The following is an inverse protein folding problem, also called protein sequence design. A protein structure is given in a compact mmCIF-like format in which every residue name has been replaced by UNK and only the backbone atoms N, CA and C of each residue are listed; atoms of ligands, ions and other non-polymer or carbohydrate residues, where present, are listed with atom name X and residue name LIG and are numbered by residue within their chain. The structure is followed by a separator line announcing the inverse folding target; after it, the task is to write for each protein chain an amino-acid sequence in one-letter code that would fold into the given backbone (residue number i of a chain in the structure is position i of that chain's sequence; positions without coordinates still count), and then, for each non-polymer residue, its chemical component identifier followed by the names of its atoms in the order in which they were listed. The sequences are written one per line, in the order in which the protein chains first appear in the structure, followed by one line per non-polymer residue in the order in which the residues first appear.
data_IF_141858445426
#
_entry.id   IF_141858445426
#
_cell.length_a   1.000
_cell.length_b   1.000
_cell.length_c   1.000
_cell.angle_alpha   90.00
_cell.angle_beta   90.00
_cell.angle_gamma   90.00
#
_symmetry.space_group_name_H-M   'P 1'
#
loop_
_entity.id
_entity.type
_entity.pdbx_description
1 polymer ?
#
# COMPACT_ATOMS: atom_id res chain seq x y z
N UNK A 1 28.09 -6.13 -5.48
CA UNK A 1 26.45 -6.57 -5.08
C UNK A 1 26.66 -7.92 -4.85
N UNK A 2 25.83 -8.42 -3.43
CA UNK A 2 25.92 -9.61 -3.47
C UNK A 2 24.91 -10.39 -4.35
N UNK A 3 25.02 -11.62 -4.82
CA UNK A 3 23.59 -11.93 -5.81
C UNK A 3 22.78 -12.70 -5.16
N UNK A 4 21.16 -12.40 -5.05
CA UNK A 4 20.53 -13.50 -4.44
C UNK A 4 20.35 -14.41 -4.70
N UNK A 5 20.59 -15.88 -3.76
CA UNK A 5 20.29 -16.80 -4.25
C UNK A 5 18.60 -17.60 -4.84
N UNK A 6 18.62 -18.71 -4.95
CA UNK A 6 17.21 -19.49 -4.82
C UNK A 6 16.31 -19.51 -4.18
N UNK A 7 16.78 -19.58 -2.84
CA UNK A 7 15.71 -19.54 -1.81
C UNK A 7 15.34 -18.45 -1.28
N UNK A 8 16.17 -17.31 -1.74
CA UNK A 8 15.67 -15.68 -1.16
C UNK A 8 15.04 -15.33 -2.21
N UNK A 9 14.92 -15.31 -3.38
CA UNK A 9 14.31 -15.61 -5.14
C UNK A 9 12.80 -16.05 -4.22
N UNK A 10 12.62 -17.12 -4.18
CA UNK A 10 11.40 -18.03 -3.87
C UNK A 10 10.58 -17.37 -2.43
N UNK A 11 11.34 -16.82 -1.93
CA UNK A 11 11.00 -16.59 -0.59
C UNK A 11 10.19 -14.92 -1.30
N UNK A 12 11.00 -14.02 -1.51
CA UNK A 12 10.15 -12.87 -2.35
C UNK A 12 8.64 -13.42 -3.12
N UNK A 13 9.26 -14.15 -4.26
CA UNK A 13 8.41 -14.36 -5.07
C UNK A 13 6.97 -14.80 -4.43
N UNK A 14 7.37 -16.30 -3.47
CA UNK A 14 5.94 -16.55 -2.18
C UNK A 14 5.23 -15.14 -1.76
N UNK A 15 5.79 -14.07 -1.17
CA UNK A 15 5.26 -12.93 -0.57
C UNK A 15 4.55 -11.98 -1.23
N UNK A 16 5.24 -12.22 -2.63
CA UNK A 16 4.32 -11.47 -3.83
C UNK A 16 3.29 -12.14 -4.56
N UNK A 17 3.04 -13.13 -4.77
CA UNK A 17 2.27 -14.58 -5.38
C UNK A 17 1.24 -14.29 -3.56
N UNK A 18 1.55 -14.11 -2.61
CA UNK A 18 0.38 -14.12 -1.99
C UNK A 18 -0.31 -13.09 -2.01
N UNK A 19 0.03 -11.99 -2.63
CA UNK A 19 -1.37 -10.75 -3.15
C UNK A 19 -1.52 -10.95 -4.32
N UNK A 20 -2.58 -11.82 -4.65
CA UNK A 20 -3.15 -11.53 -6.01
C UNK A 20 -3.64 -10.60 -7.01
N UNK A 21 -4.21 -9.88 -5.97
CA UNK A 21 -5.09 -8.65 -6.08
C UNK A 21 -3.95 -7.29 -6.64
N UNK A 22 -2.74 -7.26 -5.98
CA UNK A 22 -1.91 -6.15 -7.10
C UNK A 22 -1.09 -6.56 -7.68
N UNK A 23 -1.25 -6.08 -8.97
CA UNK A 23 -0.10 -5.70 -9.98
C UNK A 23 0.97 -5.26 -9.73
N UNK A 24 1.83 -6.12 -9.97
CA UNK A 24 3.31 -5.96 -9.70
C UNK A 24 4.03 -5.10 -10.80
N UNK A 25 4.95 -4.65 -10.63
CA UNK A 25 5.51 -3.34 -11.43
C UNK A 25 7.22 -3.40 -11.60
N UNK A 26 7.27 -2.52 -10.80
CA UNK A 26 9.08 -2.06 -10.25
C UNK A 26 9.34 -2.65 -9.75
N UNK A 27 10.55 -2.55 -9.39
CA UNK A 27 11.41 -2.90 -8.15
C UNK A 27 12.64 -1.85 -8.19
N UNK A 28 13.40 -1.59 -7.04
CA UNK A 28 14.50 -0.56 -6.73
C UNK A 28 15.60 -1.65 -5.50
N UNK A 29 16.59 -1.75 -6.17
CA UNK A 29 17.51 -2.52 -5.74
C UNK A 29 18.40 -1.57 -4.98
N UNK A 30 18.26 -1.53 -3.53
CA UNK A 30 19.91 -0.74 -3.00
C UNK A 30 20.64 -1.72 -2.43
N UNK A 31 21.75 -1.12 -1.74
CA UNK A 31 22.54 -1.59 -1.14
C UNK A 31 21.99 -2.41 -0.41
N UNK A 32 21.03 -2.27 0.69
CA UNK A 32 20.67 -2.93 2.11
C UNK A 32 19.13 -3.13 1.96
N UNK A 33 18.71 -3.44 0.98
CA UNK A 33 16.93 -3.94 0.40
C UNK A 33 17.17 -3.76 -0.88
N UNK A 34 15.81 -4.65 -1.04
CA UNK A 34 15.00 -4.39 -2.60
C UNK A 34 13.71 -4.21 -2.30
N UNK A 35 13.25 -2.96 -2.70
CA UNK A 35 11.55 -2.68 -2.91
C UNK A 35 10.77 -2.80 -3.94
N UNK A 36 9.93 -3.16 -3.82
CA UNK A 36 8.73 -3.69 -4.76
C UNK A 36 7.70 -3.05 -4.84
N UNK A 37 7.00 -2.47 -6.25
CA UNK A 37 6.10 -1.58 -5.93
C UNK A 37 4.84 -2.26 -6.76
N UNK A 38 3.93 -2.26 -6.65
CA UNK A 38 2.53 -2.20 -7.37
C UNK A 38 1.39 -1.57 -6.91
N UNK A 39 0.11 -1.99 -7.96
CA UNK A 39 -0.73 -1.48 -7.92
C UNK A 39 -2.31 -2.03 -7.77
N UNK A 40 -3.26 -1.82 -7.34
CA UNK A 40 -4.55 -2.23 -7.31
C UNK A 40 -5.72 -1.61 -7.56
N UNK A 41 -5.98 -2.14 -8.25
CA UNK A 41 -7.20 -1.45 -9.06
C UNK A 41 -8.64 -1.35 -8.23
N UNK A 42 -9.02 0.20 -8.90
CA UNK A 42 -10.22 0.73 -7.93
C UNK A 42 -11.19 0.27 -8.45
N UNK A 43 -12.61 -0.23 -8.16
CA UNK A 43 -13.88 -0.33 -9.51
C UNK A 43 -14.16 1.22 -9.29
N UNK A 44 -14.09 1.44 -8.21
CA UNK A 44 -14.83 2.96 -7.93
C UNK A 44 -14.62 4.28 -8.93
N UNK A 45 -13.52 4.07 -9.15
CA UNK A 45 -12.51 5.56 -9.72
C UNK A 45 -11.64 4.64 -10.46
N UNK A 46 -11.26 5.88 -11.20
CA UNK A 46 -9.65 5.85 -12.56
C UNK A 46 -8.86 5.76 -11.20
N UNK A 47 -8.57 5.95 -9.93
CA UNK A 47 -7.20 5.94 -9.61
C UNK A 47 -7.06 4.28 -9.02
N UNK A 48 -5.31 3.97 -8.26
CA UNK A 48 -5.59 2.93 -8.24
C UNK A 48 -4.88 2.92 -6.70
N UNK A 49 -5.24 1.60 -6.01
CA UNK A 49 -4.02 2.15 -4.54
C UNK A 49 -2.88 1.57 -5.19
N UNK A 50 -1.54 2.21 -4.36
CA UNK A 50 -0.09 2.10 -4.34
C UNK A 50 0.25 0.83 -3.14
N UNK A 51 1.07 0.32 -3.48
CA UNK A 51 1.22 -0.79 -2.75
C UNK A 51 2.96 -0.75 -2.54
N UNK A 52 3.64 -1.28 -1.73
CA UNK A 52 5.05 -1.04 -1.26
C UNK A 52 4.97 -2.38 -0.99
N UNK A 53 6.35 -2.88 -0.96
CA UNK A 53 6.74 -3.98 -0.25
C UNK A 53 8.95 -4.14 -0.19
N UNK A 54 9.54 -4.16 1.34
CA UNK A 54 10.63 -3.95 1.16
C UNK A 54 11.46 -5.11 1.86
N UNK A 55 12.37 -5.84 0.93
CA UNK A 55 13.04 -7.12 1.67
C UNK A 55 14.08 -6.53 2.04
N UNK A 56 14.57 -6.72 3.40
CA UNK A 56 15.90 -5.93 4.12
C UNK A 56 16.80 -7.39 3.66
N UNK A 57 18.39 -6.73 3.19
CA UNK A 57 19.53 -7.61 2.88
C UNK A 57 19.95 -8.06 4.48
N UNK A 58 20.76 -9.75 4.31
CA UNK A 58 20.95 -10.82 3.69
C UNK A 58 19.44 -11.35 3.85
N UNK A 59 19.12 -11.54 4.53
CA UNK A 59 17.88 -12.76 4.42
C UNK A 59 16.53 -12.70 4.02
N UNK A 60 16.78 -11.20 3.12
CA UNK A 60 15.27 -10.90 2.20
C UNK A 60 14.23 -11.40 2.61
N UNK A 61 13.64 -11.01 4.31
CA UNK A 61 12.93 -10.89 5.09
C UNK A 61 12.03 -9.45 4.98
N UNK A 62 10.53 -9.39 5.05
CA UNK A 62 10.04 -7.96 4.87
C UNK A 62 10.00 -7.17 5.82
N UNK A 63 10.98 -6.23 5.47
CA UNK A 63 11.71 -4.89 6.84
C UNK A 63 10.78 -3.85 7.23
N UNK A 64 9.88 -3.40 5.92
CA UNK A 64 8.82 -2.85 5.55
C UNK A 64 7.62 -2.38 4.43
N UNK A 65 6.46 -2.09 4.82
CA UNK A 65 5.85 -2.09 3.75
C UNK A 65 4.73 -1.61 3.83
N UNK A 66 3.61 -0.98 2.72
CA UNK A 66 2.64 0.29 3.07
C UNK A 66 2.00 0.55 2.05
N UNK A 67 0.50 0.72 1.92
CA UNK A 67 0.03 0.67 0.56
C UNK A 67 -1.19 2.21 1.21
N UNK A 68 -1.80 2.96 -0.42
CA UNK A 68 -2.70 3.73 -0.03
C UNK A 68 -4.60 2.93 0.07
N UNK A 69 -4.50 2.26 0.37
CA UNK A 69 -5.48 0.98 0.30
C UNK A 69 -6.15 1.00 1.50
N UNK A 70 -6.88 1.41 2.17
CA UNK A 70 -7.89 1.49 3.62
C UNK A 70 -8.39 -0.05 3.27
N UNK A 71 -9.22 -0.38 2.17
CA UNK A 71 -10.08 -1.58 1.77
C UNK A 71 -8.98 -2.98 2.30
N UNK A 72 -7.65 -2.96 1.44
CA UNK A 72 -6.75 -4.25 1.34
C UNK A 72 -5.68 -3.98 2.55
N UNK A 73 -5.53 -2.81 3.36
CA UNK A 73 -4.10 -2.97 4.23
C UNK A 73 -4.02 -3.88 5.49
N UNK A 74 -4.88 -4.07 5.84
CA UNK A 74 -5.18 -5.39 6.80
C UNK A 74 -5.01 -6.41 6.14
N UNK A 75 -5.59 -7.25 5.37
CA UNK A 75 -5.17 -8.31 4.31
C UNK A 75 -3.86 -8.38 3.63
N UNK A 76 -2.86 -7.50 3.51
CA UNK A 76 -1.75 -7.00 3.11
C UNK A 76 -0.83 -7.42 3.95
N UNK A 77 -1.16 -6.67 5.48
CA UNK A 77 -0.58 -7.13 6.75
C UNK A 77 -0.34 -8.65 7.29
N UNK A 78 -0.94 -8.62 7.07
CA UNK A 78 -1.58 -10.72 7.70
C UNK A 78 -0.83 -11.47 6.38
N UNK A 79 -0.90 -11.13 5.40
CA UNK A 79 0.22 -12.38 4.33
C UNK A 79 1.40 -11.47 4.55
N UNK A 80 1.90 -10.29 4.85
CA UNK A 80 3.41 -9.83 5.04
C UNK A 80 3.88 -10.38 6.19
N UNK A 81 3.30 -9.87 7.62
CA UNK A 81 3.46 -10.34 8.77
C UNK A 81 2.84 -11.35 9.35
N UNK A 82 3.87 -13.03 9.12
CA UNK A 82 3.00 -13.88 9.29
C UNK A 82 2.79 -14.47 10.87
N UNK A 83 3.18 -13.53 11.69
CA UNK A 83 3.26 -13.41 12.90
C UNK A 83 2.16 -12.38 13.44
N UNK A 84 1.14 -13.20 14.52
CA UNK A 84 0.07 -12.28 14.69
C UNK A 84 -0.13 -11.19 15.86
N UNK A 85 1.92 -11.10 16.41
CA UNK A 85 1.77 -10.45 17.59
C UNK A 85 2.16 -9.00 16.86
N UNK A 86 2.14 -9.10 15.68
CA UNK A 86 2.40 -6.72 14.72
C UNK A 86 1.15 -7.03 14.69
N UNK A 87 0.81 -5.37 15.07
CA UNK A 87 -0.77 -5.12 14.87
C UNK A 87 -0.71 -4.15 13.36
N UNK A 88 -1.61 -4.48 12.87
CA UNK A 88 -1.88 -3.47 12.03
C UNK A 88 -2.19 -1.99 12.54
N UNK A 89 -2.06 -1.39 11.63
CA UNK A 89 -2.23 0.23 12.04
C UNK A 89 -3.16 1.00 10.27
N UNK A 90 -4.13 1.83 10.87
CA UNK A 90 -4.97 1.86 9.97
C UNK A 90 -4.25 3.02 8.73
N UNK A 91 -4.52 3.13 7.80
CA UNK A 91 -4.37 4.24 6.71
C UNK A 91 -5.05 5.54 7.20
N UNK A 92 -4.16 6.53 7.65
CA UNK A 92 -4.70 7.85 7.39
C UNK A 92 -4.71 9.14 6.75
N UNK A 93 -5.82 9.50 6.70
CA UNK A 93 -5.76 10.35 5.76
C UNK A 93 -5.13 11.58 5.69
N UNK A 94 -4.64 12.46 4.78
CA UNK A 94 -2.83 13.46 4.86
C UNK A 94 -3.99 15.12 5.26
N UNK A 95 -5.32 15.20 4.79
CA UNK A 95 -5.52 16.51 5.72
C UNK A 95 -6.55 16.27 6.61
N UNK A 96 -6.11 14.93 7.24
CA UNK A 96 -6.64 15.36 8.59
C UNK A 96 -5.72 15.35 10.01
N UNK A 97 -5.14 15.79 9.39
CA UNK A 97 -3.37 15.80 9.79
C UNK A 97 -2.38 17.41 9.73
N UNK A 98 -2.55 17.01 8.26
CA UNK A 98 -1.41 18.22 8.01
C UNK A 98 -2.02 19.03 6.92
N UNK A 99 -1.72 20.79 7.24
CA UNK A 99 -2.57 21.61 6.22
C UNK A 99 -1.27 21.76 5.21
N UNK A 100 -1.84 21.48 3.92
CA UNK A 100 -0.65 21.28 2.83
C UNK A 100 -1.68 22.06 1.43
N UNK A 101 -0.64 22.88 0.64
CA UNK A 101 -1.90 23.35 -0.52
C UNK A 101 -2.31 22.31 -1.67
N UNK A 102 -1.10 20.95 -1.67
CA UNK A 102 -1.20 19.95 -2.38
C UNK A 102 -2.00 18.75 -1.85
N UNK A 103 -2.86 19.17 -1.35
CA UNK A 103 -3.94 17.60 -0.51
C UNK A 103 -5.08 17.42 -1.26
N UNK A 104 -5.25 16.14 -1.51
CA UNK A 104 -6.45 15.87 -1.56
C UNK A 104 -7.76 16.05 -0.58
N UNK A 105 -8.66 16.60 -1.11
CA UNK A 105 -9.79 17.06 0.06
C UNK A 105 -10.96 16.16 -0.51
N UNK A 106 -11.27 15.40 0.62
CA UNK A 106 -12.47 15.25 0.11
C UNK A 106 -14.04 15.85 0.84
N UNK A 107 -14.45 16.09 -0.55
CA UNK A 107 -15.87 17.15 -0.51
C UNK A 107 -16.82 16.29 0.04
N UNK A 108 -17.27 16.75 1.37
CA UNK A 108 -18.76 16.13 1.73
C UNK A 108 -19.61 16.34 0.83
N UNK A 109 -20.11 15.52 0.24
CA UNK A 109 -21.24 15.43 -0.85
C UNK A 109 -22.36 15.55 0.12
N UNK A 110 -22.93 15.86 0.94
CA UNK A 110 -24.28 15.87 2.06
C UNK A 110 -24.58 17.89 2.07
N UNK A 111 -23.07 18.44 1.65
CA UNK A 111 -23.35 20.09 1.72
C UNK A 111 -23.83 20.40 -0.21
N UNK A 112 -23.85 19.78 -0.98
CA UNK A 112 -24.12 20.26 -2.21
C UNK A 112 -25.41 20.05 -2.10
N UNK A 113 -25.98 19.37 -1.56
CA UNK A 113 -27.72 18.69 -1.50
C UNK A 113 -28.46 19.60 -1.40
N UNK A 114 -28.20 20.75 0.00
CA UNK A 114 -28.79 21.32 0.88
C UNK A 114 -28.50 22.93 0.08
N UNK A 115 -27.52 23.21 -0.69
CA UNK A 115 -27.50 24.50 -1.45
C UNK A 115 -28.24 24.52 -2.83
N UNK A 116 -28.95 23.52 -3.41
CA UNK A 116 -29.57 23.47 -4.41
C UNK A 116 -31.38 23.05 -4.56
N UNK A 117 -31.85 23.18 -3.25
CA UNK A 117 -33.27 22.80 -2.84
C UNK A 117 -33.69 24.26 -1.78
N UNK A 118 -32.72 25.52 -1.82
CA UNK A 118 -32.92 26.40 -0.55
C UNK A 118 -33.76 27.43 -1.26
N UNK A 119 -34.36 27.28 -2.41
CA UNK A 119 -35.25 28.50 -3.25
C UNK A 119 -36.43 28.26 -3.82
N UNK A 120 -37.52 28.22 -3.23
CA UNK A 120 -38.80 28.32 -3.41
C UNK A 120 -39.54 29.35 -2.18
#
# INVERSE_FOLDING_TARGET
MIEMNREQKFKIEKKLMGLPYVNWDRYFDAENNITVFGWINREKDNYKDFVYIEFGKPDYDVSAWGTSSKEYSEAIHKIVYSNEDVKHNDCKRVEHKFNIKNCIKLINQEKQIVRLHGRF
#
